data_IF_654986743991
#
_entry.id   IF_654986743991
#
_cell.length_a   1.000
_cell.length_b   1.000
_cell.length_c   1.000
_cell.angle_alpha   90.00
_cell.angle_beta   90.00
_cell.angle_gamma   90.00
#
_symmetry.space_group_name_H-M   'P 1'
#
loop_
_entity.id
_entity.type
_entity.pdbx_description
1 polymer ?
#
# COMPACT_ATOMS: atom_id res chain seq x y z
N UNK A 1 -15.86 -19.68 -6.84
CA UNK A 1 -16.14 -18.91 -6.21
C UNK A 1 -15.66 -17.84 -5.74
N UNK A 2 -14.25 -17.27 -5.68
CA UNK A 2 -14.03 -16.12 -5.11
C UNK A 2 -13.50 -15.68 -6.48
N UNK A 3 -13.77 -15.40 -7.27
CA UNK A 3 -13.92 -14.58 -8.37
C UNK A 3 -15.23 -14.43 -8.90
N UNK A 4 -15.85 -14.61 -8.57
CA UNK A 4 -17.46 -14.18 -8.73
C UNK A 4 -17.43 -13.02 -7.57
N UNK A 5 -17.50 -13.65 -6.15
CA UNK A 5 -17.47 -12.14 -4.87
C UNK A 5 -16.68 -11.09 -4.91
N UNK A 6 -15.28 -11.20 -6.12
CA UNK A 6 -14.38 -10.46 -6.43
C UNK A 6 -15.25 -9.74 -7.36
N UNK A 7 -16.11 -10.14 -8.62
CA UNK A 7 -16.31 -9.29 -9.56
C UNK A 7 -17.66 -8.59 -9.28
N UNK A 8 -18.28 -9.35 -7.88
CA UNK A 8 -19.66 -8.21 -7.36
C UNK A 8 -19.22 -7.53 -6.63
N UNK A 9 -18.13 -7.49 -5.80
CA UNK A 9 -17.69 -7.17 -5.07
C UNK A 9 -16.91 -5.47 -5.86
N UNK A 10 -16.29 -5.65 -6.73
CA UNK A 10 -15.90 -4.76 -7.56
C UNK A 10 -17.07 -3.79 -8.14
N UNK A 11 -17.70 -4.27 -9.07
CA UNK A 11 -19.25 -3.51 -9.08
C UNK A 11 -19.94 -2.70 -7.84
N UNK A 12 -19.27 -3.46 -6.77
CA UNK A 12 -20.53 -2.33 -5.58
C UNK A 12 -19.42 -1.40 -4.98
N UNK A 13 -18.02 -1.44 -5.49
CA UNK A 13 -16.94 -0.13 -5.41
C UNK A 13 -16.73 0.49 -5.95
N UNK A 14 -16.55 0.34 -7.40
CA UNK A 14 -16.76 1.27 -8.43
C UNK A 14 -17.98 2.07 -8.16
N UNK A 15 -18.95 1.38 -7.68
CA UNK A 15 -20.52 2.62 -7.66
C UNK A 15 -20.54 3.30 -6.19
N UNK A 16 -19.88 3.26 -5.13
CA UNK A 16 -20.21 3.87 -4.10
C UNK A 16 -18.99 3.66 -3.41
N UNK A 17 -18.01 3.42 -3.99
CA UNK A 17 -16.26 4.45 -3.55
C UNK A 17 -15.87 5.04 -4.17
N UNK A 18 -15.29 6.40 -2.70
CA UNK A 18 -14.92 7.44 -3.69
C UNK A 18 -12.91 7.24 -3.57
N UNK A 19 -12.54 6.44 -2.84
CA UNK A 19 -11.10 5.88 -2.57
C UNK A 19 -11.26 4.96 -2.55
N UNK A 20 -10.20 3.83 -3.63
CA UNK A 20 -10.34 2.66 -3.25
C UNK A 20 -8.56 1.78 -2.87
N UNK A 21 -7.94 1.26 -2.01
CA UNK A 21 -6.43 1.22 -2.24
C UNK A 21 -6.30 -0.30 -2.30
N UNK A 22 -5.83 -0.74 -2.91
CA UNK A 22 -5.90 -2.27 -3.64
C UNK A 22 -4.79 -2.82 -3.22
N UNK A 23 -4.76 -3.99 -2.06
CA UNK A 23 -4.34 -4.57 -1.74
C UNK A 23 -3.93 -6.21 -2.34
N UNK A 24 -3.21 -6.83 -2.56
CA UNK A 24 -2.76 -8.18 -3.02
C UNK A 24 -2.65 -8.55 -2.00
N UNK A 25 -3.16 -10.08 -1.52
CA UNK A 25 -2.48 -10.96 -0.72
C UNK A 25 -1.29 -11.60 -1.10
N UNK A 26 -1.60 -11.78 -2.23
CA UNK A 26 -0.31 -13.13 -3.97
C UNK A 26 1.08 -11.61 -3.29
N UNK A 27 0.86 -10.54 -4.25
CA UNK A 27 1.75 -9.28 -3.71
C UNK A 27 2.80 -9.25 -2.75
N UNK A 28 1.65 -9.08 -1.22
CA UNK A 28 1.89 -9.03 0.15
C UNK A 28 2.91 -10.45 0.47
N UNK A 29 2.29 -11.90 -0.25
CA UNK A 29 3.22 -12.74 0.26
C UNK A 29 4.45 -13.24 0.10
N UNK A 30 4.78 -12.18 -1.63
CA UNK A 30 5.72 -11.95 -2.43
C UNK A 30 6.70 -11.06 -1.72
N UNK A 31 6.31 -9.67 -1.32
CA UNK A 31 7.15 -8.89 -0.59
C UNK A 31 7.24 -9.48 0.49
N UNK A 32 6.95 -10.25 1.25
CA UNK A 32 7.12 -11.22 2.99
C UNK A 32 7.95 -11.96 2.71
N UNK A 33 7.95 -13.04 1.52
CA UNK A 33 9.17 -13.72 0.87
C UNK A 33 10.34 -13.51 0.21
N UNK A 34 10.33 -12.46 -0.40
CA UNK A 34 11.68 -11.97 -1.00
C UNK A 34 12.33 -11.21 -0.49
N UNK A 35 11.22 -10.26 0.00
CA UNK A 35 12.24 -9.21 0.98
C UNK A 35 12.79 -9.42 2.27
N UNK A 36 11.63 -9.73 3.20
CA UNK A 36 11.71 -9.83 4.46
C UNK A 36 12.31 -11.58 4.34
N UNK A 37 12.62 -12.13 3.80
CA UNK A 37 12.88 -13.76 3.76
C UNK A 37 12.38 -14.11 5.29
N UNK A 38 11.23 -14.59 5.33
CA UNK A 38 10.62 -15.01 6.44
C UNK A 38 10.27 -16.56 5.77
N UNK A 39 10.74 -17.95 6.60
CA UNK A 39 10.65 -18.80 5.81
C UNK A 39 8.84 -19.64 6.34
N UNK A 40 8.30 -19.01 7.16
CA UNK A 40 6.59 -19.33 7.81
C UNK A 40 6.37 -18.06 8.20
N UNK A 41 5.42 -17.84 6.85
CA UNK A 41 4.67 -16.63 7.27
C UNK A 41 3.46 -16.98 7.66
N UNK A 42 3.05 -16.40 8.36
CA UNK A 42 2.23 -15.82 9.31
C UNK A 42 0.76 -14.87 8.64
N UNK A 43 -0.25 -14.97 9.02
CA UNK A 43 -0.86 -13.63 8.51
C UNK A 43 -0.49 -12.55 9.18
N UNK A 44 -0.39 -12.64 10.72
CA UNK A 44 0.16 -11.78 11.61
C UNK A 44 1.66 -10.73 11.11
N UNK A 45 2.47 -11.52 9.92
CA UNK A 45 3.40 -10.72 9.74
C UNK A 45 3.04 -9.58 8.47
N UNK A 46 1.85 -10.04 7.62
CA UNK A 46 1.07 -9.71 6.68
C UNK A 46 0.44 -8.71 6.65
N UNK A 47 -0.27 -8.57 8.01
CA UNK A 47 -1.14 -7.44 9.00
C UNK A 47 -0.38 -6.74 9.20
N UNK A 48 1.08 -6.47 9.63
CA UNK A 48 1.78 -6.01 10.27
C UNK A 48 2.60 -4.77 9.15
N UNK A 49 2.32 -5.52 7.95
CA UNK A 49 3.24 -4.40 6.72
C UNK A 49 1.59 -3.67 6.40
N UNK A 50 0.40 -4.41 6.11
CA UNK A 50 -1.01 -3.60 5.69
C UNK A 50 -0.88 -2.60 6.92
N UNK A 51 -1.01 -2.76 8.31
CA UNK A 51 -1.13 -1.54 9.13
C UNK A 51 0.24 -0.47 9.12
N UNK A 52 1.20 -0.90 9.08
CA UNK A 52 2.22 0.29 8.71
C UNK A 52 2.56 0.71 7.60
N UNK A 53 2.00 0.30 6.13
CA UNK A 53 1.33 1.04 4.67
C UNK A 53 0.19 1.88 5.45
N UNK A 54 -0.80 1.27 5.91
CA UNK A 54 -2.19 2.36 6.09
C UNK A 54 -1.74 3.55 7.32
N UNK A 55 -0.77 3.31 8.43
CA UNK A 55 -0.61 4.31 9.46
C UNK A 55 0.37 5.44 8.23
N UNK A 56 0.89 5.31 7.23
CA UNK A 56 1.49 5.93 6.31
C UNK A 56 0.65 7.31 5.64
N UNK A 57 -0.32 6.48 5.42
CA UNK A 57 -1.71 6.91 4.16
C UNK A 57 -2.17 7.92 4.82
N UNK A 58 -2.76 7.44 6.58
CA UNK A 58 -3.39 8.52 7.23
C UNK A 58 -2.99 9.12 7.89
N UNK A 59 -1.35 9.37 7.94
CA UNK A 59 -0.24 10.23 8.72
C UNK A 59 -0.30 11.74 8.07
N UNK A 60 -0.80 11.88 6.95
CA UNK A 60 -1.13 13.09 6.35
C UNK A 60 -2.44 14.00 7.09
N UNK A 61 -3.53 13.08 7.68
CA UNK A 61 -4.41 13.24 8.34
C UNK A 61 -4.32 13.49 9.63
N UNK A 62 -3.48 12.43 10.08
CA UNK A 62 -2.92 13.00 11.79
C UNK A 62 -2.04 13.78 12.30
N UNK A 63 -1.03 14.12 11.29
CA UNK A 63 -0.58 15.15 11.26
C UNK A 63 -0.24 16.27 10.85
N UNK A 64 -0.19 17.59 11.32
CA UNK A 64 -1.01 18.98 10.18
C UNK A 64 0.72 19.38 9.11
N UNK A 65 0.40 18.74 8.41
CA UNK A 65 1.11 18.81 6.79
C UNK A 65 0.76 19.93 5.83
N UNK A 66 1.65 20.74 5.37
CA UNK A 66 0.74 21.44 4.45
C UNK A 66 0.13 20.91 3.10
N UNK A 67 0.64 19.59 2.94
CA UNK A 67 -0.24 18.93 1.34
C UNK A 67 -1.56 17.82 2.03
N UNK A 68 -2.26 17.87 1.13
CA UNK A 68 -3.14 16.32 1.58
C UNK A 68 -3.49 16.69 3.04
N UNK A 69 -3.56 17.00 3.88
CA UNK A 69 -4.12 17.33 5.10
C UNK A 69 -6.07 16.88 5.31
N UNK A 70 -6.60 16.70 4.34
CA UNK A 70 -7.33 16.18 3.79
C UNK A 70 -8.10 15.09 3.27
N UNK A 71 -8.81 13.88 3.62
CA UNK A 71 -9.18 13.31 2.51
C UNK A 71 -9.83 13.59 1.40
N UNK A 72 -10.37 14.36 1.49
CA UNK A 72 -10.65 15.02 0.00
C UNK A 72 -10.20 15.65 -1.07
N UNK A 73 -8.84 16.28 -0.56
CA UNK A 73 -8.01 16.62 -1.13
C UNK A 73 -6.64 15.60 -1.70
N UNK A 74 -6.64 14.68 -1.14
CA UNK A 74 -6.22 13.31 -1.50
C UNK A 74 -6.63 12.81 -2.87
N UNK A 75 -8.28 12.48 -2.60
CA UNK A 75 -8.81 11.55 -3.83
C UNK A 75 -8.90 12.84 -5.07
N UNK A 76 -9.13 14.36 -4.93
CA UNK A 76 -8.85 15.13 -6.08
C UNK A 76 -7.79 15.17 -6.50
N UNK A 77 -6.73 15.25 -6.06
CA UNK A 77 -5.34 15.66 -6.64
C UNK A 77 -4.87 13.73 -7.40
N UNK A 78 -5.33 12.71 -6.67
CA UNK A 78 -5.01 11.60 -7.41
C UNK A 78 -6.29 10.68 -8.29
N UNK A 79 -7.06 11.35 -8.32
CA UNK A 79 -8.19 10.55 -9.31
C UNK A 79 -8.79 11.86 -10.11
N UNK A 80 -8.09 12.01 -11.40
CA UNK A 80 -8.83 12.74 -12.55
C UNK A 80 -10.04 12.78 -13.03
N UNK A 81 -10.53 11.28 -12.86
CA UNK A 81 -12.23 10.81 -13.34
C UNK A 81 -12.82 9.61 -12.11
N UNK A 82 -13.94 10.39 -12.02
CA UNK A 82 -14.77 9.90 -11.15
C UNK A 82 -14.81 7.88 -11.25
N UNK A 83 -14.44 7.30 -11.77
CA UNK A 83 -14.07 6.00 -11.73
C UNK A 83 -13.17 5.18 -11.51
N UNK A 84 -11.89 5.89 -11.92
CA UNK A 84 -10.55 5.71 -11.80
C UNK A 84 -9.86 5.99 -10.73
N UNK A 85 -10.81 4.93 -9.53
CA UNK A 85 -10.16 5.59 -7.94
C UNK A 85 -9.51 4.19 -6.85
N UNK A 86 -9.37 3.38 -7.92
CA UNK A 86 -8.46 2.59 -7.53
C UNK A 86 -6.82 2.49 -7.23
N UNK A 87 -6.19 3.01 -6.08
CA UNK A 87 -4.91 2.81 -6.25
C UNK A 87 -3.95 1.77 -5.40
N UNK A 88 -2.99 1.78 -6.50
CA UNK A 88 -2.01 0.63 -6.06
C UNK A 88 -0.54 1.08 -5.40
N UNK A 89 -0.63 0.84 -4.14
CA UNK A 89 -0.25 1.07 -3.18
C UNK A 89 0.91 0.42 -3.14
N UNK A 90 2.08 1.31 -3.02
CA UNK A 90 3.14 1.10 -2.74
C UNK A 90 4.04 1.51 -1.39
N UNK A 91 4.99 0.67 -0.88
CA UNK A 91 5.36 1.00 0.58
C UNK A 91 7.40 0.77 0.07
N UNK A 92 8.00 1.88 0.67
CA UNK A 92 9.59 1.79 1.22
C UNK A 92 9.39 2.93 2.16
N UNK A 93 10.61 2.29 3.18
CA UNK A 93 10.86 1.29 2.88
C UNK A 93 10.61 -0.11 3.78
N UNK A 94 10.99 -1.08 3.03
CA UNK A 94 10.58 -2.53 3.23
C UNK A 94 11.81 -3.25 3.86
N UNK A 95 12.10 -2.57 5.32
CA UNK A 95 13.26 -3.30 5.65
C UNK A 95 12.87 -4.79 6.82
N UNK A 96 13.53 -5.67 7.17
CA UNK A 96 13.26 -6.46 8.16
C UNK A 96 13.20 -5.76 9.28
N UNK A 97 12.53 -6.66 10.53
CA UNK A 97 12.63 -5.47 11.65
C UNK A 97 13.62 -5.59 12.30
N UNK A 98 14.71 -6.86 11.95
CA UNK A 98 16.29 -6.62 12.45
C UNK A 98 17.32 -5.85 11.64
N UNK A 99 17.11 -5.71 10.73
CA UNK A 99 17.94 -4.39 9.60
C UNK A 99 17.84 -3.29 9.61
N UNK A 100 16.49 -3.09 10.26
CA UNK A 100 16.30 -1.60 10.11
C UNK A 100 17.35 -0.49 10.74
N UNK A 101 18.06 -0.98 11.89
CA UNK A 101 19.04 -0.13 12.29
C UNK A 101 20.08 -0.06 11.62
N UNK A 102 21.08 -0.87 10.23
CA UNK A 102 21.87 -1.34 9.86
C UNK A 102 22.04 -0.72 8.19
N UNK A 103 20.95 -0.13 7.55
CA UNK A 103 20.96 0.14 6.85
C UNK A 103 20.14 1.64 6.73
N UNK A 104 21.50 2.98 6.58
CA UNK A 104 20.96 4.34 5.98
C UNK A 104 20.08 4.62 4.91
N UNK A 105 18.89 4.51 4.52
CA UNK A 105 18.66 4.47 3.25
C UNK A 105 18.35 6.62 3.00
N UNK A 106 18.94 6.61 1.76
CA UNK A 106 18.85 7.83 1.11
C UNK A 106 17.80 8.21 0.34
N UNK A 107 17.48 9.83 0.41
CA UNK A 107 15.93 9.72 0.20
C UNK A 107 15.86 9.81 -1.85
N UNK A 108 16.90 9.30 -2.33
CA UNK A 108 16.89 9.35 -3.73
C UNK A 108 16.58 7.66 -3.86
N UNK A 109 17.42 6.43 -2.95
CA UNK A 109 17.27 5.03 -2.77
C UNK A 109 15.54 4.93 -2.71
N UNK A 110 15.31 5.65 -1.49
CA UNK A 110 14.18 5.51 -1.39
C UNK A 110 12.48 5.80 -2.46
N UNK A 111 13.17 6.46 -2.80
CA UNK A 111 12.31 6.88 -4.42
C UNK A 111 12.50 6.28 -5.40
N UNK A 112 13.85 5.77 -5.21
CA UNK A 112 13.72 4.13 -6.62
C UNK A 112 13.31 3.16 -5.98
N UNK A 113 13.05 2.99 -4.82
CA UNK A 113 12.49 1.81 -4.45
C UNK A 113 10.61 1.86 -4.73
N UNK A 114 10.17 3.52 -4.36
CA UNK A 114 8.66 3.40 -4.55
C UNK A 114 8.45 2.81 -5.96
N UNK A 115 9.46 3.04 -6.96
CA UNK A 115 8.75 2.78 -8.29
C UNK A 115 9.33 1.49 -8.50
N UNK A 116 9.45 0.95 -7.73
CA UNK A 116 10.24 -1.00 -7.91
C UNK A 116 8.81 -1.58 -7.98
N UNK A 117 8.48 -2.54 -8.98
CA UNK A 117 7.55 -2.94 -8.99
C UNK A 117 7.76 -4.13 -8.37
N UNK A 118 8.37 -4.56 -7.49
CA UNK A 118 8.37 -5.46 -6.24
C UNK A 118 8.05 -5.25 -5.32
N UNK A 119 7.74 -3.86 -5.05
CA UNK A 119 7.39 -2.87 -3.44
C UNK A 119 6.08 -2.52 -3.54
N UNK A 120 5.35 -3.25 -5.22
CA UNK A 120 3.96 -2.48 -5.47
C UNK A 120 3.21 -3.40 -5.18
N UNK A 121 2.06 -3.36 -3.71
CA UNK A 121 1.07 -4.27 -3.48
C UNK A 121 0.20 -4.63 -3.96
N UNK A 122 -0.26 -4.06 -5.13
CA UNK A 122 -1.01 -4.53 -6.25
C UNK A 122 -0.12 -5.03 -7.42
N UNK A 123 -0.65 -6.45 -7.97
CA UNK A 123 0.10 -7.05 -9.14
C UNK A 123 -1.15 -7.98 -9.89
#
# INVERSE_FOLDING_TARGET
>A
VRCYSATLSMHQLVKNSYETFCIDNKALYDICFRTLKLSTLTYGDMNHLVSSVMSGIITCLHFPGQLNSDLHKLTVNMVPFPHLDFFMTGYAPLTACGSATFHAVSIPELTQQMFDVKNMMAA
#
